data_IF_978008528385
#
_entry.id   IF_978008528385
#
_cell.length_a   1.000
_cell.length_b   1.000
_cell.length_c   1.000
_cell.angle_alpha   90.00
_cell.angle_beta   90.00
_cell.angle_gamma   90.00
#
_symmetry.space_group_name_H-M   'P 1'
#
loop_
_entity.id
_entity.type
_entity.pdbx_description
1 polymer ?
#
# COMPACT_ATOMS: atom_id res chain seq x y z
N UNK A 1 -3.64 -12.68 -57.59
CA UNK A 1 -2.85 -12.99 -56.28
C UNK A 1 -2.28 -11.83 -55.16
N UNK A 2 -2.79 -10.53 -55.02
CA UNK A 2 -2.49 -9.65 -54.04
C UNK A 2 -3.38 -9.58 -53.10
N UNK A 3 -4.01 -9.92 -52.28
CA UNK A 3 -4.96 -9.86 -51.57
C UNK A 3 -4.52 -10.78 -50.24
N UNK A 4 -3.99 -12.18 -50.24
CA UNK A 4 -3.48 -12.79 -49.36
C UNK A 4 -1.93 -12.71 -48.33
N UNK A 5 -0.82 -11.85 -48.87
CA UNK A 5 -0.30 -11.01 -48.64
C UNK A 5 -0.44 -10.28 -47.74
N UNK A 6 -1.60 -8.79 -47.61
CA UNK A 6 -1.68 -7.84 -46.79
C UNK A 6 -2.58 -8.51 -45.81
N UNK A 7 -3.59 -9.29 -45.68
CA UNK A 7 -4.11 -10.02 -44.30
C UNK A 7 -3.24 -10.93 -43.71
N UNK A 8 -2.01 -11.86 -44.27
CA UNK A 8 -1.07 -11.64 -43.49
C UNK A 8 0.14 -11.21 -42.80
N UNK A 9 0.46 -9.97 -43.14
CA UNK A 9 0.65 -9.04 -43.08
C UNK A 9 0.31 -8.22 -42.04
N UNK A 10 -1.21 -7.85 -41.77
CA UNK A 10 -2.10 -7.29 -40.42
C UNK A 10 -1.90 -7.81 -39.56
N UNK A 11 -2.58 -8.86 -39.26
CA UNK A 11 -1.97 -10.29 -38.44
C UNK A 11 -0.73 -10.21 -37.57
N UNK A 12 0.37 -10.50 -38.18
CA UNK A 12 1.55 -10.00 -37.96
C UNK A 12 2.02 -8.96 -37.41
N UNK A 13 1.60 -7.67 -37.66
CA UNK A 13 1.63 -6.13 -37.00
C UNK A 13 0.72 -6.31 -35.68
N UNK A 14 -0.57 -6.80 -35.91
CA UNK A 14 -1.48 -7.01 -34.78
C UNK A 14 -0.82 -8.00 -33.34
N UNK A 15 -0.24 -9.04 -33.87
CA UNK A 15 0.99 -10.40 -33.30
C UNK A 15 1.66 -9.48 -32.23
N UNK A 16 2.57 -8.59 -33.26
CA UNK A 16 3.54 -7.47 -32.58
C UNK A 16 2.92 -7.01 -31.41
N UNK A 17 2.12 -6.06 -31.96
CA UNK A 17 1.08 -4.96 -31.02
C UNK A 17 0.82 -5.49 -29.83
N UNK A 18 0.28 -6.83 -29.56
CA UNK A 18 -0.59 -7.50 -28.82
C UNK A 18 1.46 -8.11 -27.72
N UNK A 19 2.15 -8.21 -28.29
CA UNK A 19 3.31 -8.72 -27.29
C UNK A 19 3.98 -7.59 -27.00
N UNK A 20 3.87 -6.74 -27.45
CA UNK A 20 4.46 -5.71 -27.17
C UNK A 20 3.85 -4.69 -25.72
N UNK A 21 1.93 -4.62 -26.24
CA UNK A 21 1.90 -4.74 -25.28
C UNK A 21 1.56 -5.63 -23.67
N UNK A 22 1.34 -7.10 -24.16
CA UNK A 22 1.99 -7.39 -22.66
C UNK A 22 3.80 -7.30 -22.28
N UNK A 23 4.38 -6.82 -23.09
CA UNK A 23 5.63 -6.51 -22.71
C UNK A 23 5.31 -5.44 -21.57
N UNK A 24 4.90 -4.35 -22.21
CA UNK A 24 4.71 -2.94 -21.39
C UNK A 24 4.19 -3.22 -20.13
N UNK A 25 3.01 -4.47 -20.13
CA UNK A 25 1.86 -4.34 -18.96
C UNK A 25 2.57 -5.29 -17.75
N UNK A 26 3.86 -6.05 -18.17
CA UNK A 26 4.61 -6.76 -17.60
C UNK A 26 5.81 -5.81 -16.95
N UNK A 27 5.88 -4.96 -17.67
CA UNK A 27 6.69 -4.22 -16.91
C UNK A 27 6.29 -2.81 -15.59
N UNK A 28 4.90 -3.19 -16.03
CA UNK A 28 4.11 -2.24 -14.99
C UNK A 28 3.99 -2.93 -13.98
N UNK A 29 3.55 -4.62 -14.12
CA UNK A 29 3.40 -5.16 -13.00
C UNK A 29 5.14 -5.08 -12.19
N UNK A 30 6.17 -5.24 -12.71
CA UNK A 30 7.22 -5.20 -12.32
C UNK A 30 7.64 -4.13 -11.52
N UNK A 31 6.85 -3.37 -11.81
CA UNK A 31 7.26 -1.83 -11.47
C UNK A 31 6.62 -1.83 -9.72
N UNK A 32 5.18 -1.80 -9.93
CA UNK A 32 4.50 -2.08 -8.92
C UNK A 32 4.66 -3.01 -7.69
N UNK A 33 5.19 -4.35 -8.24
CA UNK A 33 6.05 -5.11 -6.93
C UNK A 33 7.00 -4.73 -6.45
N UNK A 34 8.05 -3.72 -7.38
CA UNK A 34 9.50 -3.08 -6.62
C UNK A 34 9.23 -1.86 -5.91
N UNK A 35 7.75 -1.26 -5.93
CA UNK A 35 7.17 -0.10 -5.28
C UNK A 35 6.56 -0.70 -3.98
N UNK A 36 5.96 -1.58 -4.09
CA UNK A 36 5.22 -2.50 -3.07
C UNK A 36 6.34 -2.98 -1.94
N UNK A 37 7.08 -3.77 -2.39
CA UNK A 37 8.33 -4.24 -1.44
C UNK A 37 9.27 -2.91 -0.96
N UNK A 38 9.30 -1.96 -1.96
CA UNK A 38 9.89 -0.67 -0.75
C UNK A 38 8.87 -0.07 -0.10
N UNK A 39 7.33 0.05 -0.13
CA UNK A 39 6.57 0.23 0.89
C UNK A 39 6.92 -0.24 1.97
N UNK A 40 6.72 -1.59 1.85
CA UNK A 40 6.97 -2.81 3.04
C UNK A 40 7.73 -2.27 3.83
N UNK A 41 9.23 -2.06 2.97
CA UNK A 41 10.82 -2.17 3.75
C UNK A 41 10.42 -0.95 4.54
N UNK A 42 10.31 0.20 4.08
CA UNK A 42 9.90 1.41 4.67
C UNK A 42 9.13 1.25 6.09
N UNK A 43 7.97 0.69 5.81
CA UNK A 43 7.25 -0.14 6.71
C UNK A 43 7.56 -0.52 8.00
N UNK A 44 8.37 -1.51 7.55
CA UNK A 44 9.23 -2.58 8.83
C UNK A 44 9.94 -1.49 9.66
N UNK A 45 10.98 -0.84 8.56
CA UNK A 45 11.67 0.47 9.48
C UNK A 45 11.16 1.17 10.71
N UNK A 46 10.22 1.90 10.31
CA UNK A 46 9.71 2.85 10.73
C UNK A 46 9.26 2.20 11.69
N UNK A 47 8.17 0.68 11.71
CA UNK A 47 7.93 -0.12 13.20
C UNK A 47 8.78 -0.09 13.86
N UNK A 48 10.20 -0.55 13.72
CA UNK A 48 11.23 -0.56 14.59
C UNK A 48 11.46 0.28 15.71
N UNK A 49 12.28 1.77 14.37
CA UNK A 49 12.29 3.08 15.08
C UNK A 49 11.27 3.47 16.20
N UNK A 50 9.64 3.61 16.20
CA UNK A 50 9.01 3.62 16.59
C UNK A 50 9.03 2.00 18.31
N UNK A 51 9.16 1.18 18.52
CA UNK A 51 9.39 0.15 19.12
C UNK A 51 10.46 0.25 20.31
N UNK A 52 11.79 1.19 19.64
CA UNK A 52 13.08 1.37 20.16
C UNK A 52 12.47 2.84 20.80
N UNK A 53 12.16 3.67 20.20
CA UNK A 53 10.97 4.82 20.76
C UNK A 53 10.33 4.66 22.75
N UNK A 54 9.57 3.39 22.13
CA UNK A 54 9.03 3.15 23.22
C UNK A 54 10.04 2.42 24.43
N UNK A 55 10.61 1.51 23.71
CA UNK A 55 11.84 1.28 25.15
C UNK A 55 12.49 1.95 25.56
N UNK A 56 13.06 3.29 24.89
CA UNK A 56 13.66 4.23 25.60
C UNK A 56 12.81 5.19 26.71
N UNK A 57 11.54 4.94 25.86
CA UNK A 57 10.67 6.23 27.29
C UNK A 57 10.46 5.33 28.63
N UNK A 58 10.47 3.57 28.57
CA UNK A 58 10.04 2.81 29.31
C UNK A 58 11.40 2.89 30.16
N UNK A 59 12.82 2.97 29.78
CA UNK A 59 13.67 2.92 30.52
C UNK A 59 13.86 3.85 31.38
N UNK A 60 13.37 5.37 30.92
CA UNK A 60 13.30 6.24 31.84
C UNK A 60 12.38 6.24 33.02
N UNK A 61 11.38 6.05 32.40
CA UNK A 61 10.20 6.03 33.17
C UNK A 61 10.49 5.07 34.34
N UNK A 62 11.19 3.88 34.24
CA UNK A 62 11.83 2.90 35.14
C UNK A 62 12.73 3.05 36.25
N UNK A 63 13.67 3.93 35.64
CA UNK A 63 14.58 4.53 36.29
C UNK A 63 14.25 5.82 37.15
N UNK A 64 13.23 6.70 36.59
CA UNK A 64 12.38 8.08 37.38
C UNK A 64 12.14 6.95 38.38
N UNK A 65 11.02 5.73 38.37
CA UNK A 65 10.37 5.16 39.77
C UNK A 65 11.21 4.79 40.33
N UNK A 66 12.21 4.27 39.97
CA UNK A 66 13.29 3.55 41.13
C UNK A 66 13.79 4.75 42.19
N UNK A 67 14.32 5.80 41.55
CA UNK A 67 14.43 7.29 41.95
C UNK A 67 13.09 7.59 43.45
N UNK A 68 11.75 7.45 42.23
CA UNK A 68 10.76 8.35 43.12
C UNK A 68 10.56 6.89 44.42
N UNK A 69 10.77 5.55 44.03
CA UNK A 69 10.89 4.85 45.51
C UNK A 69 11.80 4.71 46.18
N UNK A 70 13.16 5.02 46.03
CA UNK A 70 13.98 5.05 47.19
C UNK A 70 14.37 6.16 47.82
N UNK A 71 13.00 7.04 47.39
CA UNK A 71 12.79 8.60 48.44
C UNK A 71 11.88 8.02 49.47
N UNK A 72 10.95 7.63 48.88
CA UNK A 72 9.86 7.08 49.85
C UNK A 72 10.09 6.64 51.29
N UNK A 73 9.28 7.31 52.05
CA UNK A 73 9.73 7.38 53.48
C UNK A 73 8.92 5.87 54.01
N UNK A 74 7.79 6.05 53.28
CA UNK A 74 6.54 5.31 54.24
C UNK A 74 6.08 4.23 52.89
N UNK A 75 5.54 3.24 53.84
CA UNK A 75 5.04 1.78 52.61
C UNK A 75 3.92 2.58 51.53
N UNK A 76 3.09 3.59 52.11
CA UNK A 76 1.88 4.09 52.02
C UNK A 76 2.31 4.69 50.24
N UNK A 77 2.95 5.72 50.61
CA UNK A 77 3.57 6.73 49.17
C UNK A 77 4.44 5.32 48.22
N UNK A 78 5.19 4.46 48.85
CA UNK A 78 5.95 3.79 47.47
C UNK A 78 4.75 2.92 46.94
N UNK A 79 3.54 2.45 47.87
CA UNK A 79 2.37 1.97 46.48
C UNK A 79 1.68 2.90 45.99
N UNK A 80 2.04 4.06 46.17
CA UNK A 80 0.86 5.38 45.12
C UNK A 80 1.91 5.32 44.56
N UNK A 81 3.08 5.06 44.21
CA UNK A 81 4.42 5.39 43.34
C UNK A 81 4.53 4.37 42.12
N UNK A 82 3.93 2.76 42.49
CA UNK A 82 3.92 1.41 41.92
C UNK A 82 2.65 1.90 41.23
N UNK A 83 1.61 2.29 42.18
CA UNK A 83 0.07 2.65 41.27
C UNK A 83 0.51 3.38 39.85
N UNK A 84 0.58 4.67 40.28
CA UNK A 84 1.17 5.50 39.05
C UNK A 84 2.37 5.41 38.10
N UNK A 85 2.99 4.32 38.88
CA UNK A 85 3.80 3.63 37.45
C UNK A 85 2.98 3.04 36.89
N UNK A 86 2.24 2.06 37.17
CA UNK A 86 1.42 0.97 36.74
C UNK A 86 0.63 1.68 35.48
N UNK A 87 -0.51 2.33 36.16
CA UNK A 87 -1.37 3.05 35.21
C UNK A 87 -0.43 3.74 33.57
N UNK A 88 0.38 4.60 34.19
CA UNK A 88 1.39 4.85 32.92
C UNK A 88 1.78 4.39 31.96
N UNK A 89 2.51 3.26 32.74
CA UNK A 89 2.58 2.42 31.75
C UNK A 89 1.69 1.52 30.65
N UNK A 90 0.63 1.43 31.35
CA UNK A 90 -0.45 1.06 30.95
C UNK A 90 -1.17 1.19 29.66
N UNK A 91 -1.27 2.72 30.13
CA UNK A 91 -2.00 3.68 28.69
C UNK A 91 -0.57 3.83 27.96
N UNK A 92 0.50 3.91 28.09
CA UNK A 92 1.47 3.85 27.04
C UNK A 92 1.40 2.83 26.59
N UNK A 93 1.43 1.57 26.64
CA UNK A 93 1.36 0.31 25.63
C UNK A 93 -0.08 -0.13 25.30
N UNK A 94 -1.37 0.66 25.81
CA UNK A 94 -2.62 0.82 24.68
C UNK A 94 -2.39 2.02 23.78
N UNK A 95 -1.62 2.79 24.13
CA UNK A 95 -1.56 3.85 22.89
C UNK A 95 -0.44 3.56 22.36
N UNK A 96 0.31 3.14 22.25
CA UNK A 96 1.42 2.43 20.94
C UNK A 96 0.98 0.77 20.14
N UNK A 97 -0.36 0.38 21.18
CA UNK A 97 -0.99 -0.58 20.21
C UNK A 97 -1.78 -0.27 19.09
N UNK A 98 -2.20 0.96 19.40
CA UNK A 98 -3.08 1.70 18.56
C UNK A 98 -2.35 2.02 17.49
N UNK A 99 -1.12 2.31 17.51
CA UNK A 99 -0.37 3.30 17.10
C UNK A 99 0.14 2.31 15.92
N UNK A 100 0.44 1.32 16.39
CA UNK A 100 1.34 -0.38 15.70
C UNK A 100 -0.19 -0.54 14.59
N UNK A 101 -1.15 -0.74 14.99
CA UNK A 101 -2.35 -1.37 13.77
C UNK A 101 -2.50 -0.38 13.34
N UNK A 102 -2.43 1.29 13.67
CA UNK A 102 -2.53 2.18 12.34
C UNK A 102 -1.42 2.45 11.26
N UNK A 103 -0.12 2.06 12.12
CA UNK A 103 1.23 1.55 11.23
C UNK A 103 0.38 0.25 9.93
N UNK A 104 0.31 -0.95 11.17
CA UNK A 104 0.50 -1.93 9.85
C UNK A 104 -0.81 -1.54 8.94
N UNK A 105 -2.33 -0.91 9.04
CA UNK A 105 -2.81 -0.93 7.90
C UNK A 105 -2.45 0.25 7.13
N UNK A 106 -1.70 1.22 7.22
CA UNK A 106 -1.34 2.34 6.31
C UNK A 106 0.02 1.70 5.33
N UNK A 107 0.76 0.67 5.90
CA UNK A 107 1.74 -0.10 5.42
C UNK A 107 1.29 -0.83 4.56
N UNK A 108 -0.24 -1.81 5.17
CA UNK A 108 -0.46 -2.59 3.91
C UNK A 108 -1.38 -2.10 2.60
N UNK A 109 -2.42 -0.73 3.12
CA UNK A 109 -2.56 -0.15 2.32
C UNK A 109 -2.06 0.62 1.35
N UNK A 110 -0.67 0.89 1.76
CA UNK A 110 0.33 1.75 0.40
C UNK A 110 1.16 0.26 0.03
N UNK A 111 1.66 -0.64 0.57
CA UNK A 111 1.79 -2.37 -0.42
C UNK A 111 1.09 -2.52 -1.53
N UNK A 112 -0.20 -2.26 -1.32
CA UNK A 112 -1.58 -3.19 -2.39
C UNK A 112 -1.76 -1.64 -3.24
N UNK A 113 -1.72 -0.59 -2.88
CA UNK A 113 -2.06 0.40 -3.85
C UNK A 113 -0.94 0.80 -5.01
N UNK A 114 -0.18 0.25 -5.35
CA UNK A 114 0.54 0.21 -6.79
C UNK A 114 -0.14 -1.03 -7.20
N UNK A 115 -0.34 -2.15 -6.97
CA UNK A 115 -0.78 -3.53 -7.02
C UNK A 115 -2.25 -3.29 -7.96
N UNK A 116 -3.18 -2.73 -6.89
CA UNK A 116 -4.40 -2.54 -7.09
C UNK A 116 -5.05 -2.05 -8.41
N UNK A 117 -5.69 -2.20 -9.31
CA UNK A 117 -5.74 -1.54 -10.86
C UNK A 117 -6.64 -0.54 -10.52
N UNK A 118 -6.29 0.67 -10.58
CA UNK A 118 -7.15 1.77 -11.08
C UNK A 118 -8.13 1.43 -11.91
N UNK A 119 -8.77 0.76 -11.98
CA UNK A 119 -10.06 0.59 -12.89
C UNK A 119 -10.35 2.38 -13.26
N UNK A 120 -9.27 3.04 -14.13
CA UNK A 120 -9.91 4.12 -14.88
C UNK A 120 -11.00 3.45 -15.64
N UNK A 121 -12.44 3.54 -15.86
CA UNK A 121 -13.56 3.23 -16.55
C UNK A 121 -13.68 3.60 -18.03
N UNK A 122 -12.87 3.72 -18.39
CA UNK A 122 -12.59 4.60 -19.92
C UNK A 122 -11.25 3.58 -21.53
N UNK A 123 -11.14 2.38 -20.95
CA UNK A 123 -10.26 1.90 -22.17
C UNK A 123 -11.50 0.76 -22.62
N UNK A 124 -12.57 0.77 -22.32
CA UNK A 124 -13.50 -0.26 -23.66
C UNK A 124 -14.04 0.07 -24.65
N UNK A 125 -13.51 1.66 -25.10
CA UNK A 125 -13.37 2.06 -26.70
C UNK A 125 -12.71 1.01 -27.83
N UNK A 126 -12.72 0.17 -28.13
CA UNK A 126 -11.33 -0.74 -28.21
C UNK A 126 -13.32 -1.97 -29.57
N UNK A 127 -14.16 -1.75 -29.57
CA UNK A 127 -15.11 -2.15 -30.07
C UNK A 127 -14.94 -1.79 -31.78
N UNK A 128 -14.80 -3.12 -32.56
CA UNK A 128 -14.99 -2.85 -33.78
C UNK A 128 -15.96 -2.72 -34.71
N UNK A 129 -16.46 -1.73 -35.23
CA UNK A 129 -18.16 -1.46 -35.47
C UNK A 129 -17.67 -2.36 -37.12
N UNK A 130 -17.82 -3.68 -36.74
CA UNK A 130 -18.44 -4.93 -37.93
C UNK A 130 -19.47 -3.97 -38.52
N UNK A 131 -19.40 -3.73 -39.97
CA UNK A 131 -20.03 -2.73 -41.05
C UNK A 131 -21.79 -2.90 -40.78
N UNK A 132 -22.13 -1.85 -40.80
CA UNK A 132 -23.89 -1.95 -41.44
C UNK A 132 -24.01 -0.64 -42.47
N UNK A 133 -24.33 -1.54 -43.51
CA UNK A 133 -23.97 -0.64 -44.77
C UNK A 133 -25.62 -0.42 -44.80
N UNK A 134 -26.21 0.99 -44.56
CA UNK A 134 -27.82 1.70 -44.79
C UNK A 134 -27.20 2.91 -45.60
N UNK A 135 -27.65 2.61 -47.00
CA UNK A 135 -29.19 2.36 -47.59
C UNK A 135 -29.74 3.43 -46.98
N UNK A 136 -29.97 4.52 -47.96
CA UNK A 136 -31.15 5.95 -48.32
C UNK A 136 -30.58 7.30 -48.43
N UNK A 137 -30.97 7.80 -49.69
CA UNK A 137 -30.28 9.12 -49.82
C UNK A 137 -30.64 9.56 -50.92
N UNK A 138 -30.97 9.24 -52.36
CA UNK A 138 -30.69 10.05 -53.62
C UNK A 138 -32.30 9.51 -53.99
N UNK A 139 -33.30 10.65 -54.07
CA UNK A 139 -34.44 11.21 -54.92
C UNK A 139 -34.31 12.51 -54.50
N UNK A 140 -35.07 13.20 -55.27
CA UNK A 140 -34.95 14.57 -55.00
C UNK A 140 -34.71 15.79 -56.00
N UNK A 141 -35.11 15.16 -57.57
CA UNK A 141 -35.28 16.04 -58.10
C UNK A 141 -37.00 15.64 -58.87
#
# INVERSE_FOLDING_TARGET
MSTKKKEQDKGNVNAFAGVAALSDLNKGFAKALTQASRSYLQGIVAMQEELLGLANVQMRQLEKTRDDMSSATYANEAMRIQQTWARKVSEQYIYEAQRLVQFANKTSTNSWSPILPTTSPNETSGRPSAGRKSQAGRSGK
#
